data_IF_634569819679
#
_entry.id   IF_634569819679
#
_cell.length_a   1.000
_cell.length_b   1.000
_cell.length_c   1.000
_cell.angle_alpha   90.00
_cell.angle_beta   90.00
_cell.angle_gamma   90.00
#
_symmetry.space_group_name_H-M   'P 1'
#
loop_
_entity.id
_entity.type
_entity.pdbx_description
1 polymer ?
#
# COMPACT_ATOMS: atom_id res chain seq x y z
N UNK A 1 20.63 17.70 -24.66
CA UNK A 1 19.78 16.96 -25.06
C UNK A 1 17.95 17.38 -25.50
N UNK A 2 17.30 17.22 -26.00
CA UNK A 2 16.25 17.95 -26.27
C UNK A 2 14.88 17.08 -25.29
N UNK A 3 14.66 18.03 -24.56
CA UNK A 3 13.45 17.68 -23.75
C UNK A 3 11.73 17.24 -24.05
N UNK A 4 11.62 16.47 -24.53
CA UNK A 4 10.49 15.35 -25.22
C UNK A 4 9.47 16.19 -24.59
N UNK A 5 9.53 16.49 -23.26
CA UNK A 5 8.67 16.56 -22.71
C UNK A 5 8.00 17.69 -22.47
N UNK A 6 8.58 18.49 -23.10
CA UNK A 6 8.20 20.26 -23.27
C UNK A 6 7.34 20.33 -24.53
N UNK A 7 7.18 19.17 -25.24
CA UNK A 7 5.82 18.88 -26.24
C UNK A 7 5.04 18.06 -25.54
N UNK A 8 5.02 17.44 -24.83
CA UNK A 8 3.67 16.86 -24.16
C UNK A 8 2.64 17.49 -23.25
N UNK A 9 1.47 17.35 -24.16
CA UNK A 9 0.66 18.21 -23.26
C UNK A 9 0.03 16.84 -22.03
N UNK A 10 0.59 17.62 -21.25
CA UNK A 10 0.23 16.90 -19.77
C UNK A 10 -1.16 17.08 -19.18
N UNK A 11 -1.92 16.38 -18.47
CA UNK A 11 -2.68 16.77 -17.26
C UNK A 11 -1.99 17.47 -16.47
N UNK A 12 -2.59 18.35 -15.81
CA UNK A 12 -2.64 19.04 -14.65
C UNK A 12 -2.85 18.18 -13.73
N UNK A 13 -1.78 17.24 -12.83
CA UNK A 13 -2.22 16.85 -11.40
C UNK A 13 -2.65 17.85 -10.45
N UNK A 14 -4.22 17.78 -9.90
CA UNK A 14 -4.36 18.96 -9.02
C UNK A 14 -3.54 18.32 -7.96
N UNK A 15 -3.11 19.76 -7.22
CA UNK A 15 -2.36 19.69 -6.33
C UNK A 15 -2.56 18.64 -5.30
N UNK A 16 -4.12 18.13 -4.69
CA UNK A 16 -4.44 17.51 -3.86
C UNK A 16 -4.40 16.18 -4.27
N UNK A 17 -4.24 16.10 -5.49
CA UNK A 17 -3.94 14.61 -5.58
C UNK A 17 -2.56 13.99 -5.43
N UNK A 18 -2.12 12.91 -4.83
CA UNK A 18 -0.97 12.70 -4.38
C UNK A 18 -0.89 11.41 -4.80
N UNK A 19 -1.94 10.43 -5.33
CA UNK A 19 -1.85 9.10 -5.90
C UNK A 19 -2.80 8.61 -6.71
N UNK A 20 -2.71 7.89 -7.38
CA UNK A 20 -3.64 6.79 -8.67
C UNK A 20 -3.60 5.57 -8.29
N UNK A 21 -4.71 5.06 -8.14
CA UNK A 21 -4.54 3.80 -8.12
C UNK A 21 -5.65 2.97 -9.06
N UNK A 22 -4.99 2.13 -9.91
CA UNK A 22 -5.65 1.30 -10.42
C UNK A 22 -6.45 0.49 -9.87
N UNK A 23 -7.99 0.12 -10.52
CA UNK A 23 -9.07 -0.63 -9.81
C UNK A 23 -8.84 -1.98 -9.96
N UNK A 24 -8.74 -3.09 -9.18
CA UNK A 24 -8.55 -4.53 -9.43
C UNK A 24 -9.83 -5.01 -10.22
N UNK A 25 -10.60 -4.53 -11.23
CA UNK A 25 -11.61 -5.02 -12.08
C UNK A 25 -10.83 -5.50 -13.19
N UNK A 26 -12.01 -6.68 -13.68
CA UNK A 26 -11.83 -7.67 -14.68
C UNK A 26 -11.50 -6.70 -15.99
N UNK A 27 -12.08 -5.78 -16.38
CA UNK A 27 -12.37 -4.47 -17.47
C UNK A 27 -11.19 -4.67 -18.43
N UNK A 28 -11.30 -4.54 -19.53
CA UNK A 28 -9.94 -4.07 -20.42
C UNK A 28 -9.42 -2.59 -20.50
N UNK A 29 -10.37 -1.89 -20.12
CA UNK A 29 -9.81 -0.51 -19.58
C UNK A 29 -9.82 -0.09 -17.84
N UNK A 30 -8.75 -0.59 -17.27
CA UNK A 30 -8.97 -0.09 -15.66
C UNK A 30 -9.06 1.52 -15.65
N UNK A 31 -10.09 1.49 -14.37
CA UNK A 31 -10.44 2.64 -13.90
C UNK A 31 -8.77 3.45 -12.81
N UNK A 32 -8.77 4.88 -12.84
CA UNK A 32 -7.65 4.73 -11.89
C UNK A 32 -8.96 6.04 -10.58
N UNK A 33 -8.34 5.47 -9.52
CA UNK A 33 -9.07 6.07 -8.49
C UNK A 33 -7.91 7.11 -8.13
N UNK A 34 -8.46 8.56 -8.06
CA UNK A 34 -7.73 9.71 -7.27
C UNK A 34 -7.89 9.59 -5.75
N UNK A 35 -6.70 9.59 -5.23
CA UNK A 35 -6.63 9.74 -4.05
C UNK A 35 -6.09 11.22 -3.24
N UNK A 36 -6.66 12.27 -2.64
CA UNK A 36 -5.54 12.79 -2.02
C UNK A 36 -4.94 12.90 -1.07
N UNK A 37 -4.03 13.59 -0.43
CA UNK A 37 -3.11 13.20 0.70
C UNK A 37 -4.50 13.23 1.98
N UNK A 38 -5.62 14.49 1.76
CA UNK A 38 -5.99 14.25 3.07
C UNK A 38 -6.96 12.66 3.22
N UNK A 39 -7.20 12.46 2.14
CA UNK A 39 -7.95 10.42 1.73
C UNK A 39 -6.79 10.26 2.56
N UNK A 40 -5.79 9.87 2.45
CA UNK A 40 -4.56 9.04 2.88
C UNK A 40 -4.75 8.92 4.07
N UNK A 41 -4.11 9.95 4.68
CA UNK A 41 -4.09 10.48 5.74
C UNK A 41 -5.91 10.03 7.20
N UNK A 42 -6.98 10.47 6.19
CA UNK A 42 -8.03 10.64 7.25
C UNK A 42 -7.86 8.66 6.67
N UNK A 43 -7.74 7.78 5.95
CA UNK A 43 -7.88 6.43 5.84
C UNK A 43 -6.95 5.96 6.78
N UNK A 44 -5.71 6.18 6.73
CA UNK A 44 -4.85 5.52 7.83
C UNK A 44 -4.96 6.01 9.04
N UNK A 45 -5.28 6.94 9.34
CA UNK A 45 -5.81 7.02 10.99
C UNK A 45 -6.76 6.11 11.27
N UNK A 46 -7.93 6.20 10.59
CA UNK A 46 -9.31 5.59 10.92
C UNK A 46 -8.59 3.99 11.11
N UNK A 47 -7.92 3.81 10.25
CA UNK A 47 -7.46 2.06 10.10
C UNK A 47 -6.80 1.77 11.25
N UNK A 48 -5.82 2.53 11.33
CA UNK A 48 -4.96 2.42 13.03
C UNK A 48 -5.43 2.38 14.29
N UNK A 49 -6.56 3.53 13.98
CA UNK A 49 -7.80 3.85 15.48
C UNK A 49 -8.29 1.99 15.58
N UNK A 50 -8.98 1.75 14.88
CA UNK A 50 -9.88 0.70 14.43
C UNK A 50 -9.32 -0.53 14.69
N UNK A 51 -8.03 -0.90 13.96
CA UNK A 51 -7.00 -2.38 14.50
C UNK A 51 -5.96 -1.74 15.35
N UNK A 52 -6.36 -0.76 16.46
CA UNK A 52 -5.32 -0.24 17.46
C UNK A 52 -3.58 -0.69 17.06
N UNK A 53 -3.54 -0.57 15.92
CA UNK A 53 -1.49 -0.77 15.14
C UNK A 53 -0.92 0.32 16.23
N UNK A 54 0.05 -0.17 16.63
CA UNK A 54 1.06 0.77 17.73
C UNK A 54 2.02 -0.23 16.86
N UNK A 55 3.52 0.86 17.37
CA UNK A 55 4.93 0.35 17.11
C UNK A 55 5.54 -0.97 17.42
N UNK A 56 4.78 -1.68 18.28
CA UNK A 56 5.16 -3.49 18.52
C UNK A 56 5.16 -3.66 17.66
N UNK A 57 3.85 -3.81 16.71
CA UNK A 57 3.42 -4.26 15.49
C UNK A 57 4.48 -4.69 14.72
N UNK A 58 4.80 -6.12 14.12
CA UNK A 58 5.39 -6.53 12.68
C UNK A 58 4.65 -6.64 11.50
N UNK A 59 4.47 -6.06 10.68
CA UNK A 59 3.48 -7.10 9.55
C UNK A 59 4.63 -7.27 8.51
N UNK A 60 4.11 -8.12 7.25
CA UNK A 60 4.51 -8.72 6.31
C UNK A 60 4.04 -8.35 5.34
N UNK A 61 4.18 -8.03 4.13
CA UNK A 61 3.68 -7.85 2.49
C UNK A 61 3.04 -9.42 2.44
N UNK A 62 1.76 -9.37 1.93
CA UNK A 62 1.35 -10.25 1.32
C UNK A 62 0.79 -9.88 -0.07
N UNK A 63 0.93 -8.45 -0.55
CA UNK A 63 0.05 -7.99 -1.61
C UNK A 63 1.05 -6.84 -2.14
N UNK A 64 0.81 -7.12 -3.55
CA UNK A 64 1.25 -5.88 -4.56
C UNK A 64 1.11 -4.44 -3.94
N UNK A 65 2.02 -3.46 -3.78
CA UNK A 65 1.78 -1.78 -3.19
C UNK A 65 0.62 -1.17 -3.99
N UNK A 66 0.88 -1.68 -5.28
CA UNK A 66 -0.29 -1.18 -6.27
C UNK A 66 -1.71 -1.42 -6.16
N UNK A 67 -1.90 -2.02 -5.29
CA UNK A 67 -3.63 -2.05 -4.62
C UNK A 67 -3.63 -1.49 -3.25
N UNK A 68 -5.24 -0.73 -3.68
CA UNK A 68 -5.57 -0.06 -2.49
C UNK A 68 -5.05 -0.85 -0.73
N UNK A 69 -5.93 -1.80 -0.71
CA UNK A 69 -5.70 -2.73 0.24
C UNK A 69 -3.94 -3.07 0.52
N UNK A 70 -3.38 -3.15 -0.32
CA UNK A 70 -1.64 -3.41 0.27
C UNK A 70 -1.23 -2.13 0.63
N UNK A 71 -1.06 -1.14 0.34
CA UNK A 71 -0.81 0.12 0.16
C UNK A 71 -1.51 0.80 1.59
N UNK A 72 -2.89 0.31 2.05
CA UNK A 72 -3.30 0.58 3.14
C UNK A 72 -2.29 -0.09 4.68
N UNK A 73 -2.37 -1.39 4.05
CA UNK A 73 -1.18 -2.26 5.03
C UNK A 73 0.02 -1.58 5.63
N UNK A 74 1.14 -0.88 4.33
CA UNK A 74 2.03 -0.19 4.34
C UNK A 74 2.19 1.34 5.38
N UNK A 75 1.03 1.76 4.71
CA UNK A 75 0.99 3.19 5.24
C UNK A 75 0.38 3.65 7.05
N UNK A 76 -0.56 2.52 7.26
CA UNK A 76 -0.93 2.44 8.82
C UNK A 76 0.00 2.07 9.47
N UNK A 77 1.00 1.23 8.68
CA UNK A 77 2.42 -0.03 9.91
C UNK A 77 3.48 1.35 9.78
N UNK A 78 3.48 2.23 8.71
CA UNK A 78 4.68 3.08 8.53
C UNK A 78 4.29 4.52 9.43
N UNK A 79 3.13 4.63 9.51
CA UNK A 79 2.38 5.80 10.40
C UNK A 79 2.43 5.42 11.82
N UNK A 80 2.03 4.44 12.50
CA UNK A 80 2.27 3.92 14.01
C UNK A 80 3.54 3.71 13.76
N UNK A 81 4.52 3.71 13.41
CA UNK A 81 6.36 3.31 13.46
C UNK A 81 6.05 1.83 13.81
N UNK A 82 5.43 1.11 13.31
CA UNK A 82 6.26 -0.37 13.38
C UNK A 82 6.42 -1.24 12.29
N UNK A 83 7.05 -1.84 12.50
CA UNK A 83 8.08 -2.65 11.30
C UNK A 83 7.26 -3.74 10.08
N UNK A 84 7.68 -3.52 9.08
CA UNK A 84 7.00 -4.14 7.96
C UNK A 84 8.18 -4.67 7.06
N UNK A 85 8.38 -6.25 7.04
CA UNK A 85 8.88 -6.91 6.81
C UNK A 85 8.33 -7.10 4.99
N UNK A 86 9.41 -6.91 4.24
CA UNK A 86 8.84 -7.13 2.58
C UNK A 86 9.46 -8.60 2.32
N UNK A 87 8.37 -9.05 1.58
CA UNK A 87 8.33 -10.32 1.03
C UNK A 87 7.81 -10.44 -0.34
N UNK A 88 8.49 -11.09 -1.60
CA UNK A 88 7.47 -11.42 -2.55
C UNK A 88 7.28 -13.05 -2.40
N UNK A 89 7.22 -13.82 -1.66
CA UNK A 89 6.65 -14.57 -1.43
C UNK A 89 5.22 -15.12 -1.06
N UNK A 90 4.49 -15.76 -0.91
CA UNK A 90 3.23 -15.72 -0.59
C UNK A 90 2.79 -16.69 1.01
N UNK A 91 1.60 -16.91 1.33
CA UNK A 91 0.99 -17.69 2.63
C UNK A 91 1.24 -19.30 2.01
N UNK A 92 1.89 -19.85 1.08
CA UNK A 92 1.49 -21.15 0.26
C UNK A 92 3.11 -21.51 0.19
N UNK A 93 4.29 -20.55 0.37
CA UNK A 93 5.60 -20.66 0.48
C UNK A 93 5.91 -21.04 1.92
N UNK A 94 6.92 -22.02 1.89
CA UNK A 94 7.46 -22.12 3.40
C UNK A 94 8.34 -20.89 3.46
N UNK A 95 9.15 -20.43 2.85
CA UNK A 95 9.87 -19.12 2.99
C UNK A 95 9.36 -18.09 3.68
N UNK A 96 7.81 -17.73 3.42
CA UNK A 96 7.43 -17.01 4.10
C UNK A 96 6.96 -16.84 5.59
N UNK A 97 6.67 -18.15 5.83
CA UNK A 97 6.60 -18.68 7.17
C UNK A 97 7.82 -18.59 8.01
N UNK A 98 8.65 -18.84 7.56
CA UNK A 98 9.95 -18.48 7.99
C UNK A 98 10.23 -17.74 8.43
N UNK A 99 9.79 -15.79 7.39
CA UNK A 99 10.03 -15.05 7.85
C UNK A 99 9.35 -14.64 8.87
N UNK A 100 8.33 -15.19 8.99
CA UNK A 100 6.76 -14.66 9.81
C UNK A 100 7.29 -15.10 11.51
N UNK A 101 8.56 -16.40 11.25
CA UNK A 101 8.51 -16.93 12.60
C UNK A 101 10.22 -16.07 13.16
N UNK A 102 10.97 -15.80 12.05
CA UNK A 102 12.06 -14.56 12.49
C UNK A 102 12.19 -13.59 12.36
N UNK A 103 11.23 -12.77 12.03
CA UNK A 103 11.06 -11.77 12.49
C UNK A 103 9.82 -11.19 13.48
N UNK A 104 9.60 -12.18 14.01
CA UNK A 104 8.19 -12.62 14.63
C UNK A 104 6.98 -11.20 14.55
N UNK A 105 6.57 -11.64 12.96
CA UNK A 105 5.52 -10.84 12.40
C UNK A 105 4.15 -11.16 13.31
N UNK A 106 3.97 -9.51 13.46
CA UNK A 106 2.13 -9.75 14.45
C UNK A 106 1.22 -10.13 13.65
N UNK A 107 1.19 -9.71 12.12
CA UNK A 107 0.07 -9.45 11.47
C UNK A 107 0.15 -9.77 10.05
N UNK A 108 -0.40 -9.66 9.43
CA UNK A 108 -0.82 -9.74 7.71
C UNK A 108 -2.07 -9.41 7.22
N UNK A 109 -1.73 -8.87 5.71
CA UNK A 109 -3.30 -8.91 5.03
C UNK A 109 -3.23 -10.43 4.48
N UNK A 110 -4.72 -10.35 4.50
CA UNK A 110 -5.45 -11.15 3.09
C UNK A 110 -6.49 -11.22 2.56
N UNK A 111 -6.81 -11.90 1.75
CA UNK A 111 -8.31 -12.13 1.01
C UNK A 111 -9.10 -13.00 1.06
N UNK A 112 -10.25 -12.89 1.01
CA UNK A 112 -10.88 -14.67 1.05
C UNK A 112 -10.76 -15.39 -0.05
#
# INVERSE_FOLDING_TARGET
MKNHRKNRKHKKINKQNLLLLSTSGTTQNPKFVRLSNTNLQNNTKSIIKYLKINSSHTTITTMPMGYSYGLSIINTHLESGSKIVVSDKTIFDKEFWNKVNKYKVTSFGGVP
#
